data_IF_380271123216
#
_entry.id   IF_380271123216
#
_cell.length_a   1.000
_cell.length_b   1.000
_cell.length_c   1.000
_cell.angle_alpha   90.00
_cell.angle_beta   90.00
_cell.angle_gamma   90.00
#
_symmetry.space_group_name_H-M   'P 1'
#
loop_
_entity.id
_entity.type
_entity.pdbx_description
1 polymer ?
#
# COMPACT_ATOMS: atom_id res chain seq x y z
N UNK A 1 -24.06 2.75 10.94
CA UNK A 1 -23.65 3.97 9.65
C UNK A 1 -22.74 2.96 8.75
N UNK A 2 -23.37 2.38 7.56
CA UNK A 2 -22.60 1.92 6.72
C UNK A 2 -21.33 3.07 5.76
N UNK A 3 -20.28 2.86 5.80
CA UNK A 3 -19.26 2.96 5.33
C UNK A 3 -19.35 3.04 4.14
N UNK A 4 -18.84 3.89 3.25
CA UNK A 4 -18.81 3.46 1.83
C UNK A 4 -17.60 2.48 1.57
N UNK A 5 -17.60 1.73 -0.05
CA UNK A 5 -16.64 0.86 0.32
C UNK A 5 -15.22 1.71 -0.11
N UNK A 6 -15.12 3.23 -0.97
CA UNK A 6 -14.13 4.01 -0.88
C UNK A 6 -13.40 4.48 0.59
N UNK A 7 -14.35 4.77 1.42
CA UNK A 7 -14.20 5.11 3.18
C UNK A 7 -13.34 3.99 3.63
N UNK A 8 -13.82 2.79 3.71
CA UNK A 8 -13.29 1.49 4.18
C UNK A 8 -12.20 1.38 3.52
N UNK A 9 -11.65 1.41 2.59
CA UNK A 9 -10.12 1.42 1.73
C UNK A 9 -9.36 2.14 2.53
N UNK A 10 -9.60 3.17 2.54
CA UNK A 10 -9.13 4.43 3.44
C UNK A 10 -8.22 3.93 4.51
N UNK A 11 -9.53 3.84 5.28
CA UNK A 11 -9.43 3.85 6.83
C UNK A 11 -8.74 2.49 7.15
N UNK A 12 -8.33 1.27 6.11
CA UNK A 12 -7.67 0.30 6.24
C UNK A 12 -6.57 1.02 5.80
N UNK A 13 -6.07 1.41 4.68
CA UNK A 13 -4.57 1.83 4.10
C UNK A 13 -4.21 2.79 5.01
N UNK A 14 -4.76 3.99 5.79
CA UNK A 14 -4.75 4.80 6.90
C UNK A 14 -4.16 3.82 8.30
N UNK A 15 -4.73 2.62 8.78
CA UNK A 15 -4.20 1.82 9.68
C UNK A 15 -2.91 1.67 9.56
N UNK A 16 -2.54 1.00 8.33
CA UNK A 16 -2.17 0.37 8.19
C UNK A 16 -0.09 1.30 7.95
N UNK A 17 -0.41 2.20 7.23
CA UNK A 17 0.31 3.24 7.50
C UNK A 17 0.79 3.70 8.32
N UNK A 18 -0.13 3.95 9.37
CA UNK A 18 0.15 4.29 10.99
C UNK A 18 0.95 3.36 11.51
N UNK A 19 0.43 1.78 11.51
CA UNK A 19 0.83 0.95 12.19
C UNK A 19 2.61 0.73 11.79
N UNK A 20 3.23 0.83 10.51
CA UNK A 20 4.01 1.26 10.23
C UNK A 20 4.98 1.93 10.73
N UNK A 21 4.17 3.36 10.68
CA UNK A 21 4.54 4.72 11.50
C UNK A 21 5.31 4.30 12.58
N UNK A 22 4.23 4.22 13.87
CA UNK A 22 4.86 3.62 14.78
C UNK A 22 5.80 2.36 14.98
N UNK A 23 6.14 2.03 14.15
CA UNK A 23 7.58 1.29 13.79
C UNK A 23 8.72 2.15 13.84
N UNK A 24 8.70 3.76 13.45
CA UNK A 24 9.99 4.50 13.57
C UNK A 24 10.77 4.77 14.97
N UNK A 25 9.40 5.01 15.87
CA UNK A 25 9.85 5.62 16.75
C UNK A 25 10.27 4.35 17.91
N UNK A 26 9.94 2.95 17.91
CA UNK A 26 10.66 1.72 18.31
C UNK A 26 11.88 1.55 17.79
N UNK A 27 12.26 1.55 16.17
CA UNK A 27 13.68 1.74 15.61
C UNK A 27 14.59 3.28 15.57
N UNK A 28 14.09 4.03 15.66
CA UNK A 28 14.70 5.35 15.58
C UNK A 28 15.21 5.53 17.20
N UNK A 29 15.95 5.61 18.34
CA UNK A 29 16.25 6.10 19.29
C UNK A 29 16.60 7.80 19.22
N UNK A 30 15.12 8.57 19.46
CA UNK A 30 15.24 10.17 19.92
C UNK A 30 16.06 10.44 21.03
N UNK A 31 17.30 11.16 21.21
CA UNK A 31 17.79 11.88 22.20
C UNK A 31 17.49 13.11 22.15
N UNK A 32 17.02 14.05 21.15
CA UNK A 32 16.88 15.46 21.10
C UNK A 32 15.97 15.97 20.98
N UNK A 33 15.23 17.34 20.91
CA UNK A 33 13.52 17.15 20.84
C UNK A 33 13.47 17.47 19.48
N UNK A 34 14.69 18.21 18.60
CA UNK A 34 14.58 18.27 17.12
C UNK A 34 14.37 16.61 16.37
N UNK A 35 15.24 15.93 16.91
CA UNK A 35 14.91 14.17 16.77
C UNK A 35 13.51 13.61 17.18
N UNK A 36 13.12 13.86 18.02
CA UNK A 36 11.95 13.60 18.41
C UNK A 36 10.60 14.44 17.40
N UNK A 37 10.99 15.38 17.13
CA UNK A 37 10.48 15.75 16.06
C UNK A 37 10.17 15.35 14.70
N UNK A 38 11.52 14.95 13.97
CA UNK A 38 11.73 14.08 13.07
C UNK A 38 10.84 12.58 13.17
N UNK A 39 11.20 11.89 14.62
CA UNK A 39 10.78 10.55 14.58
C UNK A 39 9.23 10.91 13.96
N UNK A 40 8.22 11.54 15.05
CA UNK A 40 7.00 12.11 14.91
C UNK A 40 6.86 12.55 13.65
N UNK A 41 7.45 12.98 12.75
CA UNK A 41 7.25 13.60 11.46
C UNK A 41 7.22 12.30 10.30
N UNK A 42 7.85 11.54 10.59
CA UNK A 42 7.81 10.64 9.95
C UNK A 42 6.72 9.64 10.20
N UNK A 43 6.30 9.16 11.32
CA UNK A 43 5.31 8.54 11.73
C UNK A 43 3.64 9.33 11.09
N UNK A 44 3.93 11.06 10.84
CA UNK A 44 2.68 11.35 10.62
C UNK A 44 2.89 11.17 8.66
N UNK A 45 4.31 11.51 8.10
CA UNK A 45 4.07 10.83 6.84
C UNK A 45 4.05 9.62 6.42
N UNK A 46 4.19 8.69 7.14
CA UNK A 46 3.77 6.78 7.39
C UNK A 46 2.16 6.92 7.15
N UNK A 47 1.40 7.60 7.98
CA UNK A 47 0.19 7.66 7.40
C UNK A 47 -0.64 8.06 6.50
N UNK A 48 0.15 9.62 6.27
CA UNK A 48 0.08 9.83 4.75
C UNK A 48 0.06 9.21 3.37
N UNK A 49 1.51 8.30 3.66
CA UNK A 49 0.95 7.71 2.47
C UNK A 49 0.19 6.52 2.48
N UNK A 50 -0.12 5.97 3.98
CA UNK A 50 -0.92 5.02 3.48
C UNK A 50 -2.33 5.72 3.13
N UNK A 51 -2.74 6.80 3.57
CA UNK A 51 -4.25 7.24 2.92
C UNK A 51 -4.12 7.88 1.69
N UNK A 52 -2.88 8.01 1.55
CA UNK A 52 -2.90 8.26 -0.25
C UNK A 52 -2.93 7.33 -1.23
N UNK A 53 -2.50 5.84 -0.69
CA UNK A 53 -2.57 4.52 -1.75
C UNK A 53 -3.84 4.36 -1.33
N UNK A 54 -4.49 4.24 -0.12
CA UNK A 54 -5.82 4.01 -0.02
C UNK A 54 -7.04 4.78 -1.09
N UNK A 55 -6.51 5.79 -1.13
CA UNK A 55 -7.29 6.48 -2.07
C UNK A 55 -7.27 6.65 -3.64
N UNK A 56 -5.84 6.21 -3.84
CA UNK A 56 -5.79 6.30 -5.58
C UNK A 56 -5.84 4.35 -5.80
N UNK A 57 -6.00 3.40 -4.74
CA UNK A 57 -6.76 1.86 -4.83
C UNK A 57 -8.05 2.09 -5.64
N UNK A 58 -8.99 3.50 -4.66
CA UNK A 58 -10.23 3.31 -5.82
C UNK A 58 -11.18 3.17 -6.93
N UNK A 59 -10.19 4.04 -7.57
CA UNK A 59 -10.49 4.18 -8.88
C UNK A 59 -9.77 2.67 -9.50
N UNK A 60 -10.74 1.39 -9.87
CA UNK A 60 -9.88 0.44 -10.56
C UNK A 60 -9.58 0.97 -11.99
N UNK A 61 -10.13 1.96 -12.83
CA UNK A 61 -10.00 2.73 -13.99
C UNK A 61 -9.18 3.92 -14.05
N UNK A 62 -7.79 4.30 -14.37
CA UNK A 62 -7.61 5.26 -15.06
C UNK A 62 -8.10 5.71 -16.31
N UNK A 63 -8.95 7.23 -16.36
CA UNK A 63 -9.58 7.54 -17.39
C UNK A 63 -9.14 8.14 -18.30
N UNK A 64 -7.47 7.89 -18.14
CA UNK A 64 -6.68 8.54 -18.94
C UNK A 64 -5.93 7.18 -19.67
N UNK A 65 -5.73 6.06 -19.08
CA UNK A 65 -5.18 4.44 -19.53
C UNK A 65 -6.00 3.74 -19.97
N UNK A 66 -7.39 3.65 -19.63
CA UNK A 66 -8.21 2.51 -20.13
C UNK A 66 -8.13 1.26 -19.39
N UNK A 67 -6.78 1.04 -19.30
CA UNK A 67 -6.11 -0.21 -18.31
C UNK A 67 -6.79 -0.48 -16.61
N UNK A 68 -6.49 -1.73 -16.26
CA UNK A 68 -6.51 -1.66 -15.24
C UNK A 68 -5.07 -1.83 -14.46
N UNK A 69 -4.77 -0.84 -13.78
CA UNK A 69 -3.03 -1.16 -13.01
C UNK A 69 -3.48 -2.20 -12.07
N UNK A 70 -2.18 -3.35 -12.33
CA UNK A 70 -2.13 -4.40 -11.40
C UNK A 70 -2.00 -3.70 -9.82
N UNK A 71 -2.69 -4.12 -8.75
CA UNK A 71 -2.31 -4.11 -7.59
C UNK A 71 -0.98 -4.13 -7.45
N UNK A 72 -0.39 -3.13 -6.11
CA UNK A 72 1.06 -3.01 -5.76
C UNK A 72 1.76 -2.13 -6.80
N UNK A 73 1.28 -2.12 -8.38
CA UNK A 73 2.04 -1.30 -9.24
C UNK A 73 1.94 0.49 -8.40
N UNK A 74 0.22 0.84 -8.38
CA UNK A 74 0.04 1.70 -8.09
C UNK A 74 0.57 2.39 -6.54
N UNK A 75 0.66 1.31 -5.84
CA UNK A 75 0.98 1.70 -3.83
C UNK A 75 2.43 1.96 -4.36
N UNK A 76 2.91 0.91 -5.01
CA UNK A 76 4.43 1.42 -5.23
C UNK A 76 4.44 2.34 -5.58
N UNK A 77 4.42 3.32 -7.17
CA UNK A 77 4.48 4.07 -7.83
C UNK A 77 4.24 5.39 -6.49
N UNK A 78 2.89 5.68 -5.75
CA UNK A 78 2.97 6.41 -4.66
C UNK A 78 4.13 6.62 -3.72
N UNK A 79 4.64 5.32 -3.29
CA UNK A 79 5.98 4.64 -2.46
C UNK A 79 6.70 5.79 -2.81
N UNK A 80 7.29 5.42 -4.31
CA UNK A 80 8.74 5.75 -4.47
C UNK A 80 8.27 7.81 -4.79
N UNK A 81 7.36 7.95 -5.10
CA UNK A 81 7.03 9.67 -5.10
C UNK A 81 7.50 10.41 -3.45
N UNK A 82 6.41 9.60 -3.05
CA UNK A 82 6.32 10.13 -1.60
C UNK A 82 7.65 9.94 -0.72
N UNK A 83 8.72 8.43 -1.01
CA UNK A 83 10.02 8.10 -0.28
C UNK A 83 10.94 9.07 -0.84
N UNK A 84 10.94 9.52 -2.51
CA UNK A 84 11.77 10.98 -2.96
C UNK A 84 11.56 12.11 -1.98
N UNK A 85 10.44 12.35 -1.88
CA UNK A 85 9.94 13.39 -1.02
C UNK A 85 10.92 13.75 0.69
N UNK A 86 10.66 12.47 1.21
CA UNK A 86 11.16 11.96 2.26
C UNK A 86 12.58 11.89 2.16
N UNK A 87 13.38 11.28 1.22
CA UNK A 87 14.26 12.04 0.99
C UNK A 87 14.82 12.65 1.22
N UNK A 88 14.53 13.93 0.17
CA UNK A 88 14.78 15.10 0.10
C UNK A 88 14.78 16.00 1.14
N UNK A 89 14.08 16.00 2.55
CA UNK A 89 13.29 16.62 3.10
C UNK A 89 14.13 16.58 4.55
N UNK A 90 14.05 14.70 4.55
CA UNK A 90 14.71 14.77 5.86
C UNK A 90 15.95 13.23 6.34
N UNK A 91 16.54 13.66 4.79
CA UNK A 91 18.29 12.58 4.65
C UNK A 91 18.61 13.04 5.71
N UNK A 92 19.13 14.20 5.94
CA UNK A 92 20.55 14.08 7.07
C UNK A 92 19.92 14.29 8.57
N UNK A 93 18.61 14.35 8.67
CA UNK A 93 18.46 14.10 10.25
C UNK A 93 18.00 12.49 10.35
N UNK A 94 17.91 11.54 9.37
CA UNK A 94 17.35 9.85 9.02
C UNK A 94 18.85 9.78 9.32
N UNK A 95 19.71 10.15 8.12
CA UNK A 95 21.31 9.41 8.39
C UNK A 95 21.33 9.70 10.11
N UNK A 96 21.65 10.62 10.81
CA UNK A 96 21.90 11.08 11.96
C UNK A 96 21.30 10.19 13.32
N UNK A 97 19.94 9.72 13.05
CA UNK A 97 19.27 8.85 13.44
C UNK A 97 19.14 7.29 13.54
N UNK A 98 20.03 7.12 12.15
CA UNK A 98 20.45 5.69 11.74
C UNK A 98 21.97 5.40 12.10
N UNK A 99 23.14 6.25 12.10
CA UNK A 99 24.33 6.18 12.67
C UNK A 99 24.40 5.86 14.34
N UNK A 100 23.06 6.05 14.87
CA UNK A 100 22.81 5.79 16.71
C UNK A 100 21.72 4.80 17.01
N UNK A 101 21.59 4.58 16.19
CA UNK A 101 20.64 3.11 16.17
C UNK A 101 21.73 1.83 16.59
N UNK A 102 21.19 1.45 17.74
CA UNK A 102 22.16 0.08 18.07
C UNK A 102 21.46 -1.33 17.36
N UNK A 103 19.93 -0.86 16.84
CA UNK A 103 19.15 -2.50 16.19
C UNK A 103 19.81 -2.32 13.96
N UNK A 104 20.08 -1.41 14.01
CA UNK A 104 19.75 -0.96 12.43
C UNK A 104 21.62 -1.46 11.96
N UNK A 105 21.66 -2.53 11.10
CA UNK A 105 22.75 -2.75 10.08
C UNK A 105 23.49 -1.23 10.12
N UNK A 106 25.06 -1.31 10.46
CA UNK A 106 26.01 -0.82 9.92
C UNK A 106 27.28 -0.93 8.90
N UNK A 107 27.36 -0.42 7.95
CA UNK A 107 26.88 0.96 7.46
C UNK A 107 25.50 0.93 6.95
N UNK A 108 24.82 2.13 7.76
CA UNK A 108 23.66 2.13 6.86
C UNK A 108 23.51 2.21 5.24
N UNK A 109 22.18 1.85 4.81
CA UNK A 109 21.93 1.10 3.87
C UNK A 109 22.11 2.49 2.81
N UNK A 110 22.37 2.70 1.36
CA UNK A 110 22.61 3.46 0.79
C UNK A 110 21.07 4.59 0.33
N UNK A 111 21.34 5.98 0.45
CA UNK A 111 20.36 6.48 0.22
C UNK A 111 19.08 6.25 -0.56
N UNK A 112 19.44 5.56 -1.55
CA UNK A 112 18.45 5.23 -2.60
C UNK A 112 16.98 3.92 -1.45
N UNK A 113 17.80 3.48 -0.55
CA UNK A 113 17.33 2.53 0.61
C UNK A 113 16.17 3.07 0.95
N UNK A 114 15.89 4.19 1.30
CA UNK A 114 14.48 5.24 1.84
C UNK A 114 13.24 5.13 0.87
N UNK A 115 13.69 5.30 -0.73
CA UNK A 115 12.66 5.19 -1.75
C UNK A 115 12.43 3.51 -1.89
N UNK A 116 13.40 3.00 -1.66
CA UNK A 116 13.05 1.27 -1.69
C UNK A 116 11.94 0.64 -0.94
N UNK A 117 12.21 1.02 0.63
CA UNK A 117 11.55 0.38 1.68
C UNK A 117 9.83 1.03 1.55
N UNK A 118 9.70 2.84 0.75
CA UNK A 118 9.13 3.78 1.18
C UNK A 118 7.95 2.29 -0.12
N UNK A 119 8.99 2.62 -1.23
CA UNK A 119 8.07 1.73 -2.60
C UNK A 119 7.50 0.66 -2.12
N UNK A 120 8.00 -0.32 -1.12
CA UNK A 120 7.94 -1.86 -1.15
C UNK A 120 7.02 -1.24 0.18
N UNK A 121 6.93 -0.51 0.98
CA UNK A 121 5.65 -0.45 2.11
C UNK A 121 4.32 -0.07 1.23
N UNK A 122 4.20 1.03 0.09
CA UNK A 122 3.20 1.69 -1.00
C UNK A 122 2.65 -0.04 -0.92
N UNK A 123 3.49 -0.61 -1.78
CA UNK A 123 3.07 -1.80 -2.33
C UNK A 123 2.07 -3.03 -1.46
N UNK A 124 2.83 -2.99 -0.64
CA UNK A 124 2.82 -4.32 0.54
C UNK A 124 0.95 -3.53 1.00
N UNK A 125 0.66 -1.94 1.45
CA UNK A 125 -0.47 -1.58 1.93
C UNK A 125 -1.41 -1.67 0.96
N UNK A 126 -1.07 -1.48 -0.35
CA UNK A 126 -2.13 -1.75 -1.74
C UNK A 126 -2.47 -2.82 -1.65
N UNK A 127 -1.81 -3.98 -1.82
CA UNK A 127 -1.74 -5.33 -1.82
C UNK A 127 -3.34 -6.17 -1.01
N UNK A 128 -2.60 -5.78 0.50
CA UNK A 128 -3.46 -5.47 1.87
C UNK A 128 -4.76 -5.19 1.36
N UNK A 129 -4.71 -3.80 1.10
CA UNK A 129 -5.98 -3.52 1.11
C UNK A 129 -7.38 -4.28 0.03
N UNK A 130 -6.77 -4.34 -1.06
CA UNK A 130 -6.99 -4.81 -2.23
C UNK A 130 -7.24 -6.65 -2.08
N UNK A 131 -6.38 -6.96 -1.08
CA UNK A 131 -6.89 -8.57 -0.92
C UNK A 131 -8.15 -8.57 0.24
N UNK A 132 -8.57 -7.29 1.12
CA UNK A 132 -9.30 -7.49 1.74
C UNK A 132 -10.85 -7.43 1.17
N UNK A 133 -10.82 -5.76 0.14
CA UNK A 133 -11.86 -5.45 -0.74
C UNK A 133 -12.42 -6.57 -1.67
N UNK A 134 -11.74 -6.67 -2.41
CA UNK A 134 -11.76 -7.61 -3.39
C UNK A 134 -11.57 -8.97 -3.27
N UNK A 135 -12.09 -9.78 -2.85
CA UNK A 135 -11.58 -11.27 -2.54
C UNK A 135 -11.90 -12.03 -3.95
N UNK A 136 -10.49 -12.09 -4.46
CA UNK A 136 -11.20 -12.68 -6.14
C UNK A 136 -12.28 -13.58 -6.26
N UNK A 137 -13.10 -13.30 -6.59
CA UNK A 137 -14.30 -14.63 -7.03
C UNK A 137 -13.63 -15.63 -7.82
N UNK A 138 -13.80 -16.78 -7.01
CA UNK A 138 -13.15 -17.71 -8.00
C UNK A 138 -14.31 -18.37 -9.62
N UNK A 139 -13.57 -18.18 -10.23
CA UNK A 139 -14.05 -18.26 -11.91
C UNK A 139 -15.48 -19.27 -11.84
N UNK A 140 -16.80 -18.61 -12.07
CA UNK A 140 -17.44 -19.03 -12.39
C UNK A 140 -18.04 -19.58 -13.88
N UNK A 141 -16.93 -19.26 -14.60
CA UNK A 141 -16.79 -19.42 -15.82
C UNK A 141 -17.15 -21.32 -16.24
N UNK A 142 -16.84 -22.21 -15.47
CA UNK A 142 -17.10 -23.43 -15.41
C UNK A 142 -18.72 -23.97 -15.18
N UNK A 143 -19.42 -22.60 -14.82
CA UNK A 143 -21.18 -23.40 -14.51
C UNK A 143 -22.12 -22.90 -15.83
N UNK A 144 -21.73 -22.11 -16.58
CA UNK A 144 -22.44 -22.35 -17.81
C UNK A 144 -22.25 -23.08 -19.22
N UNK A 145 -21.36 -23.87 -18.85
CA UNK A 145 -21.08 -24.91 -20.47
C UNK A 145 -21.98 -26.07 -19.69
N UNK A 146 -22.04 -26.49 -18.51
CA UNK A 146 -22.89 -28.05 -18.57
C UNK A 146 -24.24 -27.78 -18.66
N UNK A 147 -24.96 -26.90 -18.60
CA UNK A 147 -26.52 -26.52 -18.47
C UNK A 147 -27.11 -26.03 -19.63
N UNK A 148 -26.28 -25.70 -21.20
CA UNK A 148 -26.70 -25.48 -22.25
C UNK A 148 -26.81 -26.91 -23.29
N UNK A 149 -26.56 -27.90 -22.58
CA UNK A 149 -25.94 -29.05 -23.52
C UNK A 149 -27.16 -29.96 -22.89
N UNK A 150 -28.21 -29.86 -22.26
CA UNK A 150 -29.29 -31.14 -21.85
C UNK A 150 -30.53 -30.46 -22.75
N UNK A 151 -30.75 -29.37 -22.65
CA UNK A 151 -32.24 -28.46 -23.51
C UNK A 151 -32.54 -28.60 -24.79
N UNK A 152 -31.40 -29.12 -25.59
CA UNK A 152 -31.69 -29.39 -27.13
C UNK A 152 -31.70 -30.60 -27.43
N UNK A 153 -32.09 -31.74 -26.51
CA UNK A 153 -31.95 -33.28 -27.31
C UNK A 153 -33.22 -33.58 -26.46
N UNK A 154 -34.94 -33.59 -26.82
CA UNK A 154 -35.03 -34.68 -27.35
C UNK A 154 -36.56 -34.10 -27.38
N UNK A 155 -37.01 -33.87 -29.08
CA UNK A 155 -37.87 -34.60 -29.72
C UNK A 155 -38.07 -34.23 -31.38
N UNK A 156 -37.74 -35.09 -32.18
CA UNK A 156 -38.34 -35.53 -33.30
C UNK A 156 -39.12 -36.82 -33.14
N UNK A 157 -40.39 -36.59 -33.52
CA UNK A 157 -41.18 -37.79 -33.20
C UNK A 157 -41.04 -38.97 -34.42
N UNK A 158 -41.17 -40.29 -33.75
CA UNK A 158 -41.50 -41.52 -34.33
C UNK A 158 -42.35 -42.06 -34.12
#
# INVERSE_FOLDING_TARGET
>A
MTLTPLMQRVVLAKSLGLLFGLLAPVMLTANTVSETMLVWGVVFWAVLLGALVGLIGAPHRMPLLGTRLPAGVRGGWVGVWMGVILLLVAHDGLTVLWARSEWLPQPGPGVWWIVIEAALIGVLIDLAVTAVTDPVAPDERGRNETGSNEAGRTRPGQ
#
